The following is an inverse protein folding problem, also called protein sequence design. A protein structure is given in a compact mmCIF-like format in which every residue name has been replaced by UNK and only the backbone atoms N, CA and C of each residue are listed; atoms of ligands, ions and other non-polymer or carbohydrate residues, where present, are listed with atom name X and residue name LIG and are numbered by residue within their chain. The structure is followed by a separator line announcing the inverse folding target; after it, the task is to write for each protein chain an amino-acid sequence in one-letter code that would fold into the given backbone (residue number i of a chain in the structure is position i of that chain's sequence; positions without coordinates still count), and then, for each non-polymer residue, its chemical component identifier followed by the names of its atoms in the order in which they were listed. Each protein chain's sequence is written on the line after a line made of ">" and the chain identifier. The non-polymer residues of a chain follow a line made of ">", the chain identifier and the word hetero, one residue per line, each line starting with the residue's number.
data_IF_696989493148
#
_entry.id   IF_696989493148
#
_cell.length_a   1.000
_cell.length_b   1.000
_cell.length_c   1.000
_cell.angle_alpha   90.00
_cell.angle_beta   90.00
_cell.angle_gamma   90.00
#
_symmetry.space_group_name_H-M   'P 1'
#
loop_
_entity.id
_entity.type
_entity.pdbx_description
1 polymer ?
#
# COMPACT_ATOMS: atom_id res chain seq x y z
N UNK A 1 1.79 1.86 0.29
CA UNK A 1 0.84 0.79 1.10
C UNK A 1 -0.68 2.02 1.04
N UNK A 2 -1.73 1.49 1.41
CA UNK A 2 -3.14 2.09 1.62
C UNK A 2 -4.26 1.27 1.68
N UNK A 3 -5.46 1.62 1.90
CA UNK A 3 -6.44 1.00 1.81
C UNK A 3 -8.01 2.16 1.01
N UNK A 4 -8.26 1.08 0.31
CA UNK A 4 -9.81 1.34 -0.47
C UNK A 4 -10.64 1.83 -0.20
N UNK A 5 -10.88 3.16 0.02
CA UNK A 5 -12.15 3.47 0.51
C UNK A 5 -13.46 3.44 -0.32
N UNK A 6 -14.47 4.55 -0.04
CA UNK A 6 -15.55 4.53 -1.07
C UNK A 6 -15.08 4.69 -2.41
N UNK A 7 -16.47 4.17 -3.20
CA UNK A 7 -16.12 4.42 -4.75
C UNK A 7 -16.40 6.47 -5.01
N UNK A 8 -15.99 6.71 -6.10
CA UNK A 8 -15.87 8.52 -6.49
C UNK A 8 -16.48 8.03 -8.04
N UNK A 9 -17.98 8.43 -7.93
CA UNK A 9 -17.93 8.79 -9.18
C UNK A 9 -18.85 7.32 -9.60
N UNK A 10 -18.47 7.33 -11.24
CA UNK A 10 -19.63 6.11 -11.67
C UNK A 10 -18.80 5.06 -13.02
N UNK A 11 -16.98 5.72 -12.59
CA UNK A 11 -16.26 5.51 -13.85
C UNK A 11 -15.30 4.55 -12.74
N UNK A 12 -15.53 4.08 -11.83
CA UNK A 12 -14.89 2.78 -11.00
C UNK A 12 -13.44 3.35 -9.84
N UNK A 13 -13.31 4.89 -9.92
CA UNK A 13 -12.99 5.44 -9.43
C UNK A 13 -13.19 5.39 -8.16
N UNK A 14 -12.04 5.04 -6.90
CA UNK A 14 -12.08 4.85 -5.14
C UNK A 14 -11.64 6.36 -5.02
N UNK A 15 -11.90 6.79 -3.32
CA UNK A 15 -11.53 7.32 -2.81
C UNK A 15 -10.13 6.56 -2.32
N UNK A 16 -9.10 6.52 -1.39
CA UNK A 16 -8.18 5.85 -0.86
C UNK A 16 -7.25 6.82 0.13
N UNK A 17 -6.94 5.62 1.28
CA UNK A 17 -5.88 6.69 1.90
C UNK A 17 -5.09 5.89 2.17
N UNK A 18 -3.38 6.67 1.71
CA UNK A 18 -2.06 6.39 1.67
C UNK A 18 -1.51 6.64 2.43
N UNK A 19 -0.92 5.11 2.79
CA UNK A 19 -0.30 5.36 4.55
C UNK A 19 1.35 6.09 4.10
N UNK A 20 1.88 6.26 2.95
CA UNK A 20 2.86 7.01 2.72
C UNK A 20 2.72 7.72 1.27
N UNK A 21 2.35 9.03 2.13
CA UNK A 21 1.99 9.99 0.61
C UNK A 21 3.83 11.07 0.12
N UNK A 22 4.58 10.76 0.71
CA UNK A 22 5.43 11.32 0.49
C UNK A 22 6.61 10.32 -0.34
N UNK A 23 6.32 9.16 -0.45
CA UNK A 23 6.57 7.86 -1.37
C UNK A 23 6.09 8.06 -3.18
N UNK A 24 7.38 8.52 -4.18
CA UNK A 24 7.26 8.17 -5.34
C UNK A 24 6.46 6.69 -5.65
N UNK A 25 6.34 5.93 -5.23
CA UNK A 25 6.42 4.62 -5.91
C UNK A 25 4.95 4.22 -6.38
N UNK A 26 4.01 5.23 -5.92
CA UNK A 26 2.35 4.79 -6.01
C UNK A 26 2.39 5.90 -7.58
N UNK A 27 2.70 5.48 -8.78
CA UNK A 27 2.45 5.84 -9.84
C UNK A 27 1.56 5.40 -11.42
N UNK A 28 0.93 6.05 -11.93
CA UNK A 28 0.05 5.56 -13.33
C UNK A 28 1.44 4.42 -13.75
N UNK A 29 0.56 3.14 -14.11
CA UNK A 29 1.31 1.79 -14.25
C UNK A 29 1.92 0.86 -13.64
N UNK A 30 2.03 1.38 -12.43
CA UNK A 30 2.42 1.04 -11.05
C UNK A 30 1.62 -0.54 -10.83
N UNK A 31 2.14 -1.68 -10.66
CA UNK A 31 1.17 -2.84 -9.75
C UNK A 31 1.23 -2.50 -8.77
N UNK A 32 0.01 -2.84 -8.30
CA UNK A 32 -0.60 -2.74 -6.72
C UNK A 32 -0.90 -4.36 -6.54
N UNK A 33 -1.15 -4.73 -5.15
CA UNK A 33 -1.63 -6.36 -5.26
C UNK A 33 -2.72 -5.77 -4.39
N UNK A 34 -3.90 -6.35 -4.55
CA UNK A 34 -5.35 -6.39 -3.72
C UNK A 34 -5.66 -7.37 -2.68
N UNK A 35 -5.61 -6.88 -1.11
CA UNK A 35 -5.54 -8.43 -0.12
C UNK A 35 -7.09 -8.68 0.12
N UNK A 36 -7.89 -9.66 0.03
CA UNK A 36 -8.90 -10.09 -0.16
C UNK A 36 -9.33 -10.96 1.70
N UNK A 37 -10.26 -10.44 2.16
CA UNK A 37 -10.69 -11.48 3.43
C UNK A 37 -9.99 -12.84 3.78
N UNK A 38 -10.10 -13.15 2.51
CA UNK A 38 -10.10 -15.20 2.03
C UNK A 38 -8.34 -15.28 1.81
N UNK A 39 -7.39 -14.18 1.92
CA UNK A 39 -5.73 -14.17 1.60
C UNK A 39 -5.81 -14.58 0.32
N UNK A 40 -6.35 -14.08 -0.48
CA UNK A 40 -6.05 -14.27 -1.49
C UNK A 40 -5.70 -13.23 -2.11
N UNK A 41 -4.44 -12.58 -2.91
CA UNK A 41 -4.05 -11.37 -3.84
C UNK A 41 -3.99 -11.96 -5.15
N UNK A 42 -4.91 -10.53 -5.59
CA UNK A 42 -4.63 -10.17 -6.84
C UNK A 42 -3.84 -8.96 -7.71
N UNK A 43 -3.12 -8.94 -8.74
CA UNK A 43 -2.63 -7.58 -9.19
C UNK A 43 -3.40 -7.17 -10.13
N UNK A 44 -3.71 -5.77 -9.52
CA UNK A 44 -3.58 -4.51 -11.02
C UNK A 44 -2.70 -3.81 -11.19
N UNK A 45 -2.78 -3.10 -11.81
CA UNK A 45 -2.14 -1.49 -12.70
C UNK A 45 -3.03 -0.73 -11.94
N UNK A 46 -2.29 0.84 -11.63
CA UNK A 46 -2.85 2.03 -11.57
C UNK A 46 -3.04 2.38 -12.75
N UNK A 47 -4.46 2.80 -12.90
CA UNK A 47 -4.71 3.41 -14.36
C UNK A 47 -4.93 4.89 -14.31
N UNK A 48 -4.82 5.53 -12.63
CA UNK A 48 -4.79 6.91 -12.50
C UNK A 48 -4.21 7.11 -10.93
N UNK A 49 -3.82 8.06 -10.72
CA UNK A 49 -3.68 8.10 -8.83
C UNK A 49 -3.39 9.58 -8.90
N UNK A 50 -4.48 10.14 -7.76
CA UNK A 50 -4.12 11.27 -7.28
C UNK A 50 -4.10 11.33 -5.97
N UNK A 51 -2.37 11.42 -5.00
CA UNK A 51 -2.33 11.84 -4.03
C UNK A 51 -2.29 13.16 -3.64
N UNK A 52 -3.64 13.20 -2.38
CA UNK A 52 -4.23 14.65 -1.86
C UNK A 52 -4.64 14.81 -0.14
N UNK A 53 -3.70 14.04 0.42
CA UNK A 53 -3.93 13.52 1.43
C UNK A 53 -5.81 12.73 1.88
N UNK A 54 -6.64 13.55 2.75
CA UNK A 54 -8.21 12.95 2.47
C UNK A 54 -8.60 12.92 1.68
N UNK A 55 -8.36 13.53 0.49
CA UNK A 55 -8.83 13.65 -1.27
C UNK A 55 -7.86 12.40 -2.22
N UNK A 56 -7.47 11.64 -1.42
CA UNK A 56 -7.06 10.94 -2.53
C UNK A 56 -7.73 9.83 -3.20
N UNK A 57 -7.35 9.91 -4.18
CA UNK A 57 -7.92 9.13 -5.07
C UNK A 57 -7.46 7.88 -5.93
N UNK A 58 -8.01 6.94 -6.38
CA UNK A 58 -6.95 5.97 -7.35
C UNK A 58 -8.07 5.17 -8.02
N UNK A 59 -7.78 4.85 -9.38
CA UNK A 59 -8.74 4.21 -10.29
C UNK A 59 -7.21 3.07 -10.91
N UNK A 60 -7.86 1.45 -10.68
CA UNK A 60 -7.22 0.48 -11.28
C UNK A 60 -7.51 -0.11 -12.59
N UNK A 61 -6.60 -0.84 -13.42
CA UNK A 61 -6.77 -1.03 -14.42
C UNK A 61 -7.94 -2.15 -14.60
N UNK A 62 -9.37 -2.47 -15.22
CA UNK A 62 -10.39 -3.26 -14.97
C UNK A 62 -11.23 -2.37 -13.93
N UNK A 63 -11.27 -1.49 -12.92
CA UNK A 63 -12.40 -0.83 -12.22
C UNK A 63 -13.04 0.41 -13.33
N UNK A 64 -14.07 0.11 -14.24
CA UNK A 64 -14.27 0.74 -14.83
C UNK A 64 -16.17 1.45 -14.80
N UNK A 65 -16.58 0.47 -13.53
CA UNK A 65 -17.90 0.29 -13.19
C UNK A 65 -18.03 1.11 -11.73
N UNK A 66 -19.23 1.83 -11.06
CA UNK A 66 -19.41 1.44 -9.53
C UNK A 66 -19.47 0.21 -8.70
N UNK A 67 -20.32 -0.54 -9.31
CA UNK A 67 -20.07 -2.21 -9.30
C UNK A 67 -18.26 -2.45 -9.16
N UNK A 68 -17.88 -2.45 -10.03
CA UNK A 68 -16.15 -3.11 -9.84
C UNK A 68 -15.80 -2.43 -8.76
N UNK A 69 -15.48 -1.15 -8.38
CA UNK A 69 -15.40 -0.01 -7.01
C UNK A 69 -15.83 -0.51 -5.98
N UNK A 70 -17.14 -1.07 -6.21
CA UNK A 70 -17.64 -1.53 -4.45
C UNK A 70 -17.02 -3.16 -4.35
N UNK A 71 -17.01 -4.03 -5.47
CA UNK A 71 -16.40 -5.11 -5.23
C UNK A 71 -15.02 -5.31 -4.36
N UNK A 72 -14.14 -4.06 -4.67
CA UNK A 72 -12.82 -4.01 -3.82
C UNK A 72 -12.83 -2.61 -3.00
N UNK A 73 -13.63 -1.98 -2.35
CA UNK A 73 -14.16 -0.80 -1.73
C UNK A 73 -13.89 -1.97 -0.40
N UNK A 74 -12.98 -1.21 0.86
CA UNK A 74 -12.59 -1.59 2.10
C UNK A 74 -11.16 -2.12 1.69
N UNK A 75 -10.77 -3.02 0.83
CA UNK A 75 -9.52 -3.70 0.51
C UNK A 75 -8.01 -3.24 0.96
N UNK A 76 -7.18 -3.50 1.28
CA UNK A 76 -5.98 -3.13 1.56
C UNK A 76 -5.25 -3.40 0.40
N UNK A 77 -4.40 -2.54 0.23
CA UNK A 77 -3.26 -2.63 -1.23
C UNK A 77 -1.76 -2.11 -1.06
N UNK A 78 -1.03 -3.17 -1.92
CA UNK A 78 0.31 -3.33 -1.37
C UNK A 78 1.20 -3.12 -2.46
N UNK A 79 2.39 -3.08 -2.31
CA UNK A 79 3.21 -2.59 -3.08
C UNK A 79 4.53 -3.84 -3.11
N UNK A 80 5.03 -4.62 -4.07
CA UNK A 80 5.84 -5.59 -3.76
C UNK A 80 7.02 -4.91 -3.40
N UNK A 81 8.08 -5.87 -2.77
CA UNK A 81 8.69 -5.06 -2.43
C UNK A 81 10.55 -4.60 -3.21
N UNK A 82 9.99 -5.65 -4.66
CA UNK A 82 11.23 -4.75 -5.54
C UNK A 82 10.77 -3.97 -6.13
N UNK A 83 9.84 -3.39 -5.90
CA UNK A 83 8.86 -1.63 -6.56
C UNK A 83 9.37 -0.50 -5.92
N UNK A 84 9.73 -1.14 -4.40
CA UNK A 84 10.02 0.39 -3.63
C UNK A 84 11.74 1.02 -4.31
N UNK A 85 11.60 2.59 -4.32
CA UNK A 85 12.66 3.04 -4.71
C UNK A 85 13.99 2.70 -3.54
N UNK A 86 15.27 2.42 -4.08
CA UNK A 86 16.30 1.77 -3.48
C UNK A 86 16.81 2.84 -2.55
N UNK A 87 16.36 2.51 -1.28
CA UNK A 87 16.73 3.27 0.05
C UNK A 87 18.33 4.15 0.56
N UNK A 88 18.19 5.19 0.65
CA UNK A 88 19.56 5.92 0.41
C UNK A 88 20.19 5.15 2.07
N UNK A 89 21.40 5.36 1.75
CA UNK A 89 22.18 4.87 3.34
C UNK A 89 21.47 5.55 4.21
N UNK A 90 20.94 4.60 5.24
CA UNK A 90 20.34 5.62 6.92
C UNK A 90 18.84 5.65 6.34
N UNK A 91 17.94 4.98 5.76
CA UNK A 91 16.66 4.71 5.53
C UNK A 91 16.07 3.12 5.80
N UNK A 92 15.54 2.85 7.02
CA UNK A 92 14.92 1.45 6.88
C UNK A 92 13.26 1.07 7.11
N UNK A 93 12.73 0.44 6.24
CA UNK A 93 11.33 0.44 6.66
C UNK A 93 11.13 -0.23 7.38
N UNK A 94 9.93 -0.34 8.54
CA UNK A 94 9.69 -0.74 9.62
C UNK A 94 9.73 -2.59 9.93
N UNK A 95 9.16 -3.00 8.28
CA UNK A 95 9.17 -3.69 8.14
C UNK A 95 10.35 -4.83 8.00
N UNK A 96 11.02 -4.25 7.65
CA UNK A 96 12.57 -4.78 7.92
C UNK A 96 13.42 -4.74 9.46
N UNK A 97 12.59 -3.93 10.05
CA UNK A 97 12.57 -4.18 12.00
C UNK A 97 11.86 -5.63 12.12
N UNK A 98 10.88 -6.02 12.57
CA UNK A 98 10.18 -6.54 12.13
C UNK A 98 10.78 -8.08 12.45
N UNK A 99 10.94 -8.65 13.43
CA UNK A 99 11.71 -9.88 13.51
C UNK A 99 13.28 -9.71 13.88
N UNK A 100 13.74 -8.29 13.98
CA UNK A 100 15.03 -8.39 14.42
C UNK A 100 15.67 -8.47 16.01
N UNK A 101 16.48 -8.91 16.28
CA UNK A 101 17.27 -8.75 17.80
C UNK A 101 17.45 -7.69 18.53
N UNK A 102 17.05 -7.25 19.10
CA UNK A 102 17.60 -6.02 20.39
C UNK A 102 18.12 -6.22 20.80
N UNK A 103 19.55 -6.02 21.28
CA UNK A 103 20.53 -5.91 21.98
C UNK A 103 20.66 -4.13 22.31
N UNK A 104 21.49 -4.46 23.88
CA UNK A 104 21.84 -3.23 24.82
C UNK A 104 23.17 -3.07 24.42
N UNK A 105 24.12 -1.67 24.54
CA UNK A 105 25.34 -1.63 24.61
C UNK A 105 26.10 -2.74 24.99
N UNK A 106 25.79 -3.26 26.38
CA UNK A 106 26.40 -4.23 27.15
C UNK A 106 25.77 -5.57 25.64
N UNK A 107 25.55 -5.69 24.84
CA UNK A 107 24.57 -7.14 24.20
C UNK A 107 24.37 -7.94 25.18
N UNK A 108 23.50 -7.91 25.56
CA UNK A 108 22.19 -8.29 26.68
C UNK A 108 21.17 -7.93 25.56
N UNK A 109 20.02 -9.12 25.20
CA UNK A 109 19.41 -9.26 24.62
C UNK A 109 17.94 -8.75 25.24
N UNK A 110 17.15 -7.34 24.62
CA UNK A 110 16.39 -6.67 25.32
C UNK A 110 14.73 -7.19 24.17
N UNK A 111 14.86 -8.36 23.51
CA UNK A 111 14.22 -8.82 22.57
C UNK A 111 14.01 -9.03 21.36
N UNK A 112 12.69 -9.30 20.91
CA UNK A 112 12.47 -9.44 19.25
C UNK A 112 11.76 -8.38 19.02
N UNK A 113 11.53 -7.25 18.11
CA UNK A 113 10.55 -6.38 16.97
C UNK A 113 9.47 -7.53 16.76
N UNK A 114 8.19 -7.18 17.44
CA UNK A 114 6.99 -8.13 17.37
C UNK A 114 5.92 -7.58 16.18
N UNK A 115 5.63 -6.05 16.62
CA UNK A 115 4.98 -5.61 15.19
C UNK A 115 5.01 -3.82 15.38
#
# INVERSE_FOLDING_TARGET
>A
MGKLLKPKGLQGELRAVIFNEFGSALKVETEIWLKTEEVNYFSWKIETIRIAGEKSCIKLSGCNTLEDAEKIQGLGFFLPRDKFEPIEENEHYLVDLIGSHVFDENKKSLGTVLD
#
